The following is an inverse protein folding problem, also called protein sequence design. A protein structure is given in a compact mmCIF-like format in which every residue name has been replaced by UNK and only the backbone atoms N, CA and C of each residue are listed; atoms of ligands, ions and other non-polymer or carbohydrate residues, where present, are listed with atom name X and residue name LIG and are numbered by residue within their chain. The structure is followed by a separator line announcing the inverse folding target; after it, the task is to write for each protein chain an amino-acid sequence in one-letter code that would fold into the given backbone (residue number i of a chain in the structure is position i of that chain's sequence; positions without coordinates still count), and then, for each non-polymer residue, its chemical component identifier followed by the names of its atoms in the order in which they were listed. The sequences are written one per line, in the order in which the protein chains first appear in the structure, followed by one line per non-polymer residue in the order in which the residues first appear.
data_IF_536887030321
#
_entry.id   IF_536887030321
#
_cell.length_a   1.000
_cell.length_b   1.000
_cell.length_c   1.000
_cell.angle_alpha   90.00
_cell.angle_beta   90.00
_cell.angle_gamma   90.00
#
_symmetry.space_group_name_H-M   'P 1'
#
loop_
_entity.id
_entity.type
_entity.pdbx_description
1 polymer ?
#
# COMPACT_ATOMS: atom_id res chain seq x y z
N UNK A 1 18.49 -31.01 47.76
CA UNK A 1 19.65 -31.57 47.48
C UNK A 1 20.08 -30.56 46.13
N UNK A 2 21.19 -29.63 46.36
CA UNK A 2 21.76 -29.75 45.24
C UNK A 2 22.89 -30.11 44.57
N UNK A 3 22.67 -30.88 43.17
CA UNK A 3 23.63 -31.68 42.88
C UNK A 3 24.52 -30.72 42.26
N UNK A 4 25.82 -31.08 42.61
CA UNK A 4 27.05 -30.19 42.44
C UNK A 4 27.84 -30.60 40.71
N UNK A 5 26.85 -30.89 39.84
CA UNK A 5 27.39 -31.22 38.77
C UNK A 5 25.92 -30.60 37.36
N UNK A 6 26.00 -30.00 37.44
CA UNK A 6 25.13 -28.99 36.06
C UNK A 6 26.17 -28.39 35.37
N UNK A 7 25.77 -28.43 34.17
CA UNK A 7 26.41 -27.99 33.20
C UNK A 7 27.07 -27.03 32.32
N UNK A 8 28.17 -26.34 32.60
CA UNK A 8 28.51 -25.01 32.41
C UNK A 8 27.81 -23.76 31.44
N UNK A 9 26.93 -23.97 30.84
CA UNK A 9 26.24 -23.14 29.98
C UNK A 9 25.25 -22.68 30.49
N UNK A 10 24.37 -22.76 32.06
CA UNK A 10 23.26 -22.99 32.40
C UNK A 10 23.52 -22.39 33.75
N UNK A 11 24.63 -21.53 34.20
CA UNK A 11 24.97 -20.77 35.33
C UNK A 11 24.96 -19.09 34.98
N UNK A 12 23.84 -18.51 35.86
CA UNK A 12 23.79 -17.40 35.69
C UNK A 12 23.83 -16.39 37.56
N UNK A 13 24.60 -15.83 37.39
CA UNK A 13 25.11 -15.10 39.01
C UNK A 13 23.64 -14.51 39.61
N UNK A 14 23.47 -13.89 40.42
CA UNK A 14 22.75 -13.42 41.03
C UNK A 14 22.81 -12.11 41.45
N UNK A 15 21.91 -11.28 40.61
CA UNK A 15 22.13 -9.82 40.30
C UNK A 15 21.27 -9.11 41.33
N UNK A 16 20.39 -9.25 41.81
CA UNK A 16 19.16 -8.58 42.03
C UNK A 16 18.32 -9.06 43.89
N UNK A 17 18.90 -7.86 44.48
CA UNK A 17 18.89 -7.76 45.91
C UNK A 17 17.63 -8.84 46.09
N UNK A 18 16.29 -8.46 45.39
CA UNK A 18 15.13 -9.14 46.30
C UNK A 18 14.60 -10.00 45.76
N UNK A 19 15.47 -11.51 44.96
CA UNK A 19 15.60 -12.37 44.72
C UNK A 19 16.83 -13.05 45.53
N UNK A 20 18.12 -12.25 46.45
CA UNK A 20 18.88 -12.60 46.85
C UNK A 20 18.09 -12.77 48.62
N UNK A 21 17.12 -12.26 48.90
CA UNK A 21 16.42 -11.76 50.15
C UNK A 21 15.65 -13.34 50.41
N UNK A 22 14.80 -13.67 48.60
CA UNK A 22 13.96 -14.53 49.33
C UNK A 22 14.71 -16.16 49.12
N UNK A 23 15.48 -16.06 48.62
CA UNK A 23 16.64 -17.38 48.18
C UNK A 23 17.46 -17.50 50.08
N UNK A 24 17.56 -16.42 50.51
CA UNK A 24 18.06 -16.72 51.69
C UNK A 24 17.19 -16.77 52.57
N UNK A 25 15.74 -16.36 52.63
CA UNK A 25 14.56 -16.78 53.20
C UNK A 25 14.49 -18.45 53.38
N UNK A 26 14.27 -19.26 52.28
CA UNK A 26 14.27 -20.24 51.92
C UNK A 26 15.57 -21.64 51.76
N UNK A 27 16.64 -21.00 51.96
CA UNK A 27 18.34 -21.69 52.11
C UNK A 27 18.51 -21.81 53.92
N UNK A 28 18.11 -20.50 54.53
CA UNK A 28 18.38 -20.01 55.76
C UNK A 28 20.23 -20.00 55.92
N UNK A 29 20.73 -19.38 54.75
CA UNK A 29 22.60 -19.38 54.65
C UNK A 29 22.08 -17.83 54.08
N UNK A 30 23.31 -17.04 54.21
CA UNK A 30 23.31 -16.34 53.15
C UNK A 30 23.94 -16.52 52.02
N UNK A 31 23.79 -15.51 50.85
CA UNK A 31 23.62 -15.71 49.63
C UNK A 31 25.02 -14.58 49.21
N UNK A 32 25.79 -15.18 48.76
CA UNK A 32 26.85 -13.96 47.62
C UNK A 32 27.05 -13.57 46.47
N UNK A 33 27.49 -12.96 45.75
CA UNK A 33 27.38 -12.49 44.56
C UNK A 33 27.85 -13.58 43.67
N UNK A 34 28.96 -14.71 44.09
CA UNK A 34 29.00 -15.43 43.33
C UNK A 34 28.48 -17.17 43.50
N UNK A 35 27.35 -16.99 44.13
CA UNK A 35 26.69 -18.16 44.52
C UNK A 35 25.73 -18.02 42.89
N UNK A 36 25.64 -19.34 42.33
CA UNK A 36 24.90 -19.73 40.71
C UNK A 36 23.38 -20.13 41.25
N UNK A 37 22.68 -19.75 40.38
CA UNK A 37 21.00 -20.73 40.06
C UNK A 37 21.43 -21.19 39.08
N UNK A 38 21.05 -22.14 39.13
CA UNK A 38 20.10 -23.03 38.04
C UNK A 38 19.15 -21.77 37.08
N UNK A 39 19.07 -22.32 35.75
CA UNK A 39 17.51 -21.15 34.86
C UNK A 39 16.38 -22.23 35.93
N UNK A 40 16.19 -23.14 36.06
CA UNK A 40 15.38 -23.63 36.75
C UNK A 40 14.10 -23.23 37.86
N UNK A 41 15.46 -23.52 38.94
CA UNK A 41 15.12 -22.65 40.05
C UNK A 41 14.75 -21.21 39.96
N UNK A 42 15.48 -20.52 39.31
CA UNK A 42 14.93 -19.13 39.17
C UNK A 42 14.19 -18.91 38.23
N UNK A 43 13.00 -19.73 37.09
CA UNK A 43 12.04 -19.51 36.87
C UNK A 43 10.77 -19.78 37.79
N UNK A 44 11.08 -20.67 38.88
CA UNK A 44 10.43 -21.25 39.58
C UNK A 44 10.20 -20.01 41.28
N UNK A 45 11.46 -19.32 41.22
CA UNK A 45 11.45 -18.47 42.54
C UNK A 45 10.49 -16.91 41.93
N UNK A 46 11.06 -16.67 40.27
CA UNK A 46 10.34 -15.86 39.76
C UNK A 46 8.74 -16.03 40.07
N UNK A 47 7.83 -16.92 39.91
CA UNK A 47 6.63 -17.39 39.86
C UNK A 47 6.20 -16.79 41.57
N UNK A 48 6.75 -17.32 41.96
CA UNK A 48 6.47 -17.57 43.76
C UNK A 48 6.21 -15.69 44.11
N UNK A 49 7.42 -15.56 43.29
CA UNK A 49 7.46 -13.72 43.41
C UNK A 49 6.69 -13.07 43.17
N UNK A 50 6.21 -13.30 42.03
CA UNK A 50 4.78 -12.90 41.13
C UNK A 50 3.41 -13.01 41.78
N UNK A 51 3.90 -14.10 42.60
CA UNK A 51 2.44 -14.68 43.52
C UNK A 51 2.13 -13.71 44.60
N UNK A 52 3.62 -13.88 45.38
CA UNK A 52 3.34 -13.05 46.36
C UNK A 52 3.03 -11.59 46.39
N UNK A 53 3.58 -10.85 45.26
CA UNK A 53 2.75 -9.82 44.71
C UNK A 53 1.22 -9.61 44.80
N UNK A 54 0.69 -10.51 44.21
CA UNK A 54 -0.84 -10.91 44.03
C UNK A 54 -1.67 -10.66 45.27
N UNK A 55 -0.77 -11.31 46.49
CA UNK A 55 -1.85 -11.72 47.77
C UNK A 55 -1.49 -10.47 48.75
N UNK A 56 -0.92 -9.75 48.85
CA UNK A 56 -0.35 -8.49 49.67
C UNK A 56 -1.58 -7.76 49.05
N UNK A 57 -2.44 -7.36 48.48
CA UNK A 57 -3.35 -6.17 48.42
C UNK A 57 -4.74 -6.43 49.03
N UNK A 58 -4.89 -7.80 49.72
CA UNK A 58 -6.48 -8.33 50.26
C UNK A 58 -5.88 -8.70 51.69
N UNK A 59 -6.22 -7.68 52.17
CA UNK A 59 -6.35 -8.16 54.01
C UNK A 59 -5.91 -6.51 54.70
N UNK A 60 -5.87 -6.11 54.83
CA UNK A 60 -6.40 -5.35 56.39
C UNK A 60 -6.98 -3.65 56.57
N UNK A 61 -8.38 -3.95 57.03
CA UNK A 61 -9.46 -3.13 57.86
C UNK A 61 -8.81 -2.76 58.87
N UNK A 62 -8.33 -1.42 58.92
CA UNK A 62 -8.39 -0.59 60.34
C UNK A 62 -7.97 0.86 60.24
N UNK A 63 -9.35 1.79 61.02
CA UNK A 63 -9.45 2.91 61.22
C UNK A 63 -8.26 3.54 61.33
N UNK A 64 -7.73 4.87 61.18
CA UNK A 64 -7.32 6.69 61.21
C UNK A 64 -6.95 7.22 60.69
N UNK A 65 -7.12 8.41 60.80
CA UNK A 65 -7.14 9.40 59.94
C UNK A 65 -6.10 10.09 59.94
N UNK A 66 -5.21 10.67 58.41
CA UNK A 66 -4.59 11.89 58.07
C UNK A 66 -4.50 12.42 56.56
N UNK A 67 -4.17 13.32 56.35
CA UNK A 67 -4.15 13.83 54.71
C UNK A 67 -3.34 13.49 54.09
N UNK A 68 -3.47 12.92 53.24
CA UNK A 68 -2.18 13.05 52.01
C UNK A 68 -2.86 12.60 51.01
N UNK A 69 -3.43 13.79 50.01
CA UNK A 69 -3.58 13.60 48.44
C UNK A 69 -2.89 12.37 47.85
N UNK A 70 -3.71 11.68 47.15
CA UNK A 70 -3.32 10.75 45.99
C UNK A 70 -2.95 11.28 44.71
N UNK A 71 -2.12 11.12 44.68
CA UNK A 71 -0.98 11.90 43.25
C UNK A 71 -2.50 10.95 42.11
N UNK A 72 -2.49 11.80 40.63
CA UNK A 72 -3.12 10.71 39.79
C UNK A 72 -2.72 9.60 39.27
N UNK A 73 -3.85 8.60 39.80
CA UNK A 73 -3.08 6.93 39.46
C UNK A 73 -2.91 6.84 37.95
N UNK A 74 -1.64 6.64 38.01
CA UNK A 74 -0.99 6.42 36.37
C UNK A 74 -2.08 5.15 35.60
N UNK A 75 -3.19 5.94 34.98
CA UNK A 75 -3.51 5.38 33.90
C UNK A 75 -3.06 3.94 32.97
N UNK A 76 -2.48 2.89 33.37
CA UNK A 76 -1.69 1.93 32.80
C UNK A 76 -2.94 0.94 31.89
N UNK A 77 -2.98 2.09 30.49
CA UNK A 77 -3.70 1.55 29.20
C UNK A 77 -3.56 -0.46 29.64
N UNK A 78 -4.85 -1.03 29.09
CA UNK A 78 -4.66 -2.42 29.05
C UNK A 78 -3.30 -2.95 27.96
N UNK A 79 -2.97 -4.23 28.14
CA UNK A 79 -2.15 -4.85 26.94
C UNK A 79 -2.83 -4.62 25.61
N UNK A 80 -4.13 -5.13 25.88
CA UNK A 80 -5.22 -5.42 24.61
C UNK A 80 -6.21 -4.94 24.77
N UNK A 81 -6.70 -4.09 23.69
CA UNK A 81 -7.97 -3.59 23.80
C UNK A 81 -9.01 -4.27 22.52
N UNK A 82 -10.34 -4.85 23.03
CA UNK A 82 -11.16 -5.31 22.44
C UNK A 82 -11.86 -4.24 21.69
N UNK A 83 -11.88 -4.38 20.08
CA UNK A 83 -12.49 -2.87 19.53
C UNK A 83 -13.52 -3.92 18.28
N UNK A 84 -14.68 -3.04 18.58
CA UNK A 84 -15.88 -3.89 17.48
C UNK A 84 -15.77 -3.78 16.15
N UNK A 85 -14.07 -3.98 15.74
CA UNK A 85 -13.80 -4.03 14.52
C UNK A 85 -13.95 -5.25 13.75
N UNK A 86 -14.95 -5.63 12.63
CA UNK A 86 -14.60 -7.39 12.26
C UNK A 86 -13.27 -7.66 11.71
N UNK A 87 -13.27 -8.92 12.03
CA UNK A 87 -11.85 -9.59 11.60
C UNK A 87 -12.13 -10.87 10.84
N UNK A 88 -11.02 -11.21 9.89
CA UNK A 88 -10.62 -12.29 9.32
C UNK A 88 -10.34 -13.71 10.32
N UNK A 89 -10.25 -14.75 10.31
CA UNK A 89 -10.15 -16.20 11.10
C UNK A 89 -8.41 -15.92 11.12
N UNK A 90 -8.29 -16.10 12.59
CA UNK A 90 -6.66 -15.84 12.45
C UNK A 90 -6.28 -17.68 12.09
N UNK A 91 -5.24 -17.84 10.69
CA UNK A 91 -5.03 -19.08 10.77
C UNK A 91 -4.03 -18.76 9.95
N UNK A 92 -2.74 -19.25 10.57
CA UNK A 92 -1.56 -19.66 9.32
C UNK A 92 -1.66 -20.95 8.56
N UNK A 93 -2.55 -21.79 8.67
CA UNK A 93 -2.23 -22.73 7.94
C UNK A 93 -3.13 -22.64 6.62
N UNK A 94 -4.26 -21.73 6.64
CA UNK A 94 -4.91 -21.41 5.77
C UNK A 94 -5.27 -20.31 4.82
N UNK A 95 -5.68 -20.12 3.56
CA UNK A 95 -5.89 -18.53 3.84
C UNK A 95 -7.50 -18.66 3.96
N UNK A 96 -7.11 -17.01 4.01
CA UNK A 96 -8.01 -16.32 4.86
C UNK A 96 -9.15 -15.77 4.06
N UNK A 97 -8.91 -15.90 2.32
CA UNK A 97 -10.53 -16.04 1.70
C UNK A 97 -10.84 -17.06 1.24
N UNK A 98 -9.93 -18.28 0.42
CA UNK A 98 -10.55 -19.37 -0.29
C UNK A 98 -10.35 -20.52 0.97
N UNK A 99 -9.94 -20.69 2.28
CA UNK A 99 -9.77 -21.15 3.21
C UNK A 99 -8.89 -22.61 2.91
N UNK A 100 -8.65 -22.79 1.51
CA UNK A 100 -7.71 -23.99 1.39
C UNK A 100 -6.44 -24.00 2.30
N UNK A 101 -5.71 -24.93 2.79
CA UNK A 101 -5.07 -25.19 3.03
C UNK A 101 -3.32 -25.29 2.53
N UNK A 102 -2.12 -24.72 3.56
CA UNK A 102 -0.78 -24.62 2.85
C UNK A 102 -0.52 -26.16 2.84
N UNK A 103 -0.11 -26.45 1.57
CA UNK A 103 0.42 -27.70 0.77
C UNK A 103 1.35 -27.00 -0.01
N UNK A 104 2.20 -28.79 -0.45
CA UNK A 104 2.93 -28.19 -1.72
C UNK A 104 2.51 -27.89 -3.14
N UNK A 105 1.62 -27.82 -3.35
CA UNK A 105 0.89 -27.27 -4.68
C UNK A 105 0.17 -26.07 -4.07
N UNK A 106 -0.45 -25.40 -2.56
CA UNK A 106 -0.75 -24.41 -2.55
C UNK A 106 -0.11 -23.51 -2.07
N UNK A 107 1.17 -23.08 -2.28
CA UNK A 107 1.99 -22.21 -0.98
C UNK A 107 0.89 -21.13 -0.61
N UNK A 108 1.22 -20.64 0.76
CA UNK A 108 0.07 -19.38 1.56
C UNK A 108 1.73 -18.72 1.47
N UNK A 109 1.45 -16.85 1.16
CA UNK A 109 2.13 -15.93 1.63
C UNK A 109 1.26 -15.25 2.52
N UNK A 110 2.48 -14.11 3.77
CA UNK A 110 1.64 -13.40 4.67
C UNK A 110 1.24 -12.63 3.84
N UNK A 111 0.13 -12.14 4.40
CA UNK A 111 -0.72 -11.43 3.53
C UNK A 111 -0.24 -9.52 3.75
N UNK A 112 -0.11 -9.05 2.27
CA UNK A 112 0.51 -7.60 2.88
C UNK A 112 -0.33 -6.66 3.24
N UNK A 113 0.81 -5.13 4.01
CA UNK A 113 0.37 -4.86 4.61
C UNK A 113 -0.49 -3.55 4.25
N UNK A 114 -0.41 -3.27 2.63
CA UNK A 114 -1.15 -2.92 1.82
C UNK A 114 -2.53 -3.50 1.74
N UNK A 115 -2.71 -4.91 1.36
CA UNK A 115 -3.84 -5.51 1.40
C UNK A 115 -4.79 -5.49 2.30
N UNK A 116 -4.30 -5.95 3.61
CA UNK A 116 -4.62 -5.37 4.96
C UNK A 116 -5.60 -4.08 4.89
N UNK A 117 -4.79 -3.06 5.13
CA UNK A 117 -5.23 -1.97 5.08
C UNK A 117 -6.12 -1.22 4.00
N UNK A 118 -6.30 -2.15 2.61
CA UNK A 118 -7.33 -1.98 2.21
C UNK A 118 -9.04 -2.91 2.22
N UNK A 119 -8.79 -4.15 2.72
CA UNK A 119 -9.93 -4.65 3.11
C UNK A 119 -10.38 -3.83 4.82
N UNK A 120 -9.49 -3.42 5.54
CA UNK A 120 -9.95 -2.44 6.29
C UNK A 120 -10.90 -1.20 5.76
N UNK A 121 -10.08 -0.48 4.92
CA UNK A 121 -10.59 1.01 4.29
C UNK A 121 -12.49 -0.01 3.47
N UNK A 122 -12.20 -0.53 3.11
CA UNK A 122 -13.11 -1.11 1.96
C UNK A 122 -14.15 -1.94 2.77
N UNK A 123 -14.11 -2.63 3.15
CA UNK A 123 -14.85 -3.76 4.21
C UNK A 123 -14.91 -3.57 5.41
N UNK A 124 -14.41 -2.53 6.15
CA UNK A 124 -13.88 -2.42 7.63
C UNK A 124 -13.45 -3.53 8.35
N UNK A 125 -12.83 -4.42 7.52
CA UNK A 125 -12.53 -5.77 7.74
C UNK A 125 -10.85 -5.85 8.24
N UNK A 126 -10.64 -5.78 9.45
CA UNK A 126 -9.13 -6.01 10.17
C UNK A 126 -8.80 -7.54 10.32
N UNK A 127 -7.46 -7.59 9.53
CA UNK A 127 -6.80 -9.04 9.39
C UNK A 127 -5.38 -8.38 10.14
N UNK A 128 -5.32 -9.90 10.78
CA UNK A 128 -4.82 -9.81 11.70
C UNK A 128 -2.75 -9.83 11.13
N UNK A 129 -1.87 -9.56 11.61
CA UNK A 129 -0.08 -9.23 10.90
C UNK A 129 0.48 -10.81 10.37
N UNK A 130 -0.33 -11.69 10.84
CA UNK A 130 0.58 -12.83 10.62
C UNK A 130 -1.01 -13.93 9.58
N UNK A 131 -1.91 -13.08 9.09
CA UNK A 131 -3.01 -14.17 8.67
C UNK A 131 -2.60 -14.30 7.67
N UNK A 132 -2.87 -15.09 6.48
CA UNK A 132 -2.05 -16.26 5.05
C UNK A 132 -3.19 -15.99 4.37
N UNK A 133 -2.82 -15.54 2.94
CA UNK A 133 -3.59 -16.03 1.51
C UNK A 133 -2.66 -16.56 0.81
N UNK A 134 -3.66 -16.55 -0.54
CA UNK A 134 -3.00 -17.58 -1.72
C UNK A 134 -1.94 -16.51 -2.45
N UNK A 135 -1.18 -16.55 -3.21
CA UNK A 135 -0.48 -14.74 -4.49
C UNK A 135 -1.58 -14.81 -5.55
N UNK A 136 -2.33 -15.81 -5.64
CA UNK A 136 -3.57 -15.77 -7.11
C UNK A 136 -5.00 -14.99 -5.88
N UNK A 137 -5.03 -14.77 -4.98
CA UNK A 137 -5.76 -13.40 -4.59
C UNK A 137 -5.11 -12.06 -4.74
N UNK A 138 -4.07 -11.99 -5.17
CA UNK A 138 -3.02 -10.66 -4.78
C UNK A 138 -2.58 -10.03 -6.67
N UNK A 139 -2.85 -8.92 -6.44
CA UNK A 139 -2.33 -8.44 -7.62
C UNK A 139 -1.44 -7.36 -7.47
N UNK A 140 -0.04 -7.77 -7.42
CA UNK A 140 0.91 -7.08 -6.55
C UNK A 140 1.10 -7.17 -5.10
N UNK A 141 1.07 -6.07 -4.31
CA UNK A 141 0.54 -5.68 -2.80
C UNK A 141 -0.61 -5.99 -2.55
N UNK A 142 -1.91 -5.75 -3.75
CA UNK A 142 -3.45 -5.36 -3.04
C UNK A 142 -3.76 -6.67 -3.66
N UNK A 143 -5.38 -6.73 -3.04
CA UNK A 143 -6.37 -7.93 -3.28
C UNK A 143 -7.00 -7.42 -5.14
N UNK A 144 -6.98 -8.78 -5.36
CA UNK A 144 -8.19 -8.51 -6.47
C UNK A 144 -9.44 -8.13 -6.35
N UNK A 145 -9.89 -7.49 -7.42
CA UNK A 145 -11.84 -6.78 -6.60
C UNK A 145 -12.42 -7.91 -6.52
N UNK A 146 -12.42 -9.48 -7.09
CA UNK A 146 -13.02 -10.55 -6.36
C UNK A 146 -13.26 -11.33 -5.09
N UNK A 147 -11.46 -10.77 -4.92
CA UNK A 147 -10.80 -11.39 -3.84
C UNK A 147 -11.16 -10.43 -3.18
N UNK A 148 -11.25 -9.53 -2.91
CA UNK A 148 -11.47 -8.73 -1.84
C UNK A 148 -13.49 -8.88 -1.31
N UNK A 149 -13.91 -8.65 -2.15
CA UNK A 149 -15.25 -9.33 -2.42
C UNK A 149 -15.82 -10.25 -1.44
N UNK A 150 -14.49 -11.71 -1.74
CA UNK A 150 -14.92 -12.15 -1.08
C UNK A 150 -14.08 -12.57 0.63
N UNK A 151 -13.62 -11.34 1.25
CA UNK A 151 -12.88 -11.39 2.46
C UNK A 151 -14.25 -11.76 3.20
N UNK A 152 -14.68 -12.64 4.06
CA UNK A 152 -15.24 -13.18 4.67
C UNK A 152 -15.28 -12.52 6.72
N UNK A 153 -16.06 -11.74 6.95
CA UNK A 153 -15.85 -11.45 8.60
C UNK A 153 -16.11 -13.37 9.38
N UNK A 154 -15.51 -13.58 10.04
CA UNK A 154 -14.97 -14.67 11.18
C UNK A 154 -15.44 -14.09 12.43
N UNK A 155 -15.28 -12.86 12.74
CA UNK A 155 -15.51 -12.33 14.14
C UNK A 155 -15.90 -10.95 14.00
N UNK A 156 -16.91 -10.30 14.97
CA UNK A 156 -17.79 -9.33 15.06
C UNK A 156 -16.75 -7.99 16.02
N UNK A 157 -16.19 -8.61 16.67
CA UNK A 157 -14.75 -8.15 17.33
C UNK A 157 -13.42 -8.78 17.60
N UNK A 158 -12.64 -8.11 17.84
CA UNK A 158 -11.11 -8.14 17.80
C UNK A 158 -9.96 -7.51 18.55
N UNK A 159 -8.87 -8.33 19.14
CA UNK A 159 -8.51 -7.93 19.79
C UNK A 159 -7.01 -7.32 19.10
N UNK A 160 -6.75 -5.87 19.61
CA UNK A 160 -5.48 -5.19 19.04
C UNK A 160 -4.83 -4.42 20.72
N UNK A 161 -3.56 -4.98 20.28
CA UNK A 161 -2.18 -4.45 21.02
C UNK A 161 -1.88 -2.73 20.67
N UNK A 162 -0.97 -2.43 21.11
CA UNK A 162 -0.77 -0.93 20.98
C UNK A 162 -0.23 -1.30 19.73
N UNK A 163 0.98 -1.73 19.12
CA UNK A 163 1.55 -1.57 17.95
C UNK A 163 0.34 -1.64 16.88
N UNK A 164 -0.69 -2.52 16.65
CA UNK A 164 -2.04 -2.98 15.66
C UNK A 164 -2.62 -1.73 16.18
N UNK A 165 -2.70 -0.82 16.78
CA UNK A 165 -3.66 0.76 16.65
C UNK A 165 -2.18 1.74 16.01
N UNK A 166 -1.46 1.51 16.48
CA UNK A 166 -1.04 2.74 16.28
C UNK A 166 -0.60 2.21 14.37
N UNK A 167 -0.12 1.14 13.78
CA UNK A 167 0.27 0.21 12.99
C UNK A 167 -1.10 1.21 11.86
N UNK A 168 -2.13 0.60 11.79
CA UNK A 168 -3.09 0.82 12.11
C UNK A 168 -3.59 2.30 11.59
N UNK A 169 -3.47 2.95 12.58
CA UNK A 169 -4.03 4.56 12.24
C UNK A 169 -3.00 5.04 11.40
N UNK A 170 -1.55 4.92 11.49
CA UNK A 170 -0.42 5.38 10.92
C UNK A 170 -0.52 5.03 9.09
N UNK A 171 -0.79 3.56 8.92
CA UNK A 171 -1.53 3.26 7.90
C UNK A 171 -2.48 4.19 7.19
N UNK A 172 -3.83 4.16 7.65
CA UNK A 172 -5.05 4.94 7.30
C UNK A 172 -4.50 6.10 6.89
N UNK A 173 -3.84 6.98 8.01
CA UNK A 173 -3.65 8.27 7.57
C UNK A 173 -2.67 8.31 6.33
N UNK A 174 -2.01 7.28 5.87
CA UNK A 174 -1.19 7.50 4.83
C UNK A 174 -1.94 7.26 3.73
N UNK A 175 -2.88 6.61 3.58
CA UNK A 175 -4.03 6.17 2.50
C UNK A 175 -4.84 7.83 2.36
N UNK A 176 -5.17 8.10 3.56
CA UNK A 176 -6.22 8.84 3.51
C UNK A 176 -5.22 10.72 2.74
N UNK A 177 -4.06 10.66 3.11
CA UNK A 177 -3.27 11.79 2.35
C UNK A 177 -2.92 11.34 0.63
N UNK A 178 -3.22 10.73 0.77
CA UNK A 178 -3.16 9.71 -0.85
C UNK A 178 -4.25 10.13 -1.48
N UNK A 179 -5.46 10.03 -0.70
CA UNK A 179 -6.87 9.96 -1.23
C UNK A 179 -7.29 11.52 -1.83
N UNK A 180 -7.73 11.25 -2.94
CA UNK A 180 -8.45 12.85 -3.53
C UNK A 180 -6.78 12.56 -4.91
N UNK A 181 -6.16 12.30 -5.00
CA UNK A 181 -5.18 11.64 -6.11
C UNK A 181 -5.25 11.06 -7.20
N UNK A 182 -5.28 11.35 -8.39
CA UNK A 182 -4.91 10.97 -9.33
C UNK A 182 -4.14 9.69 -9.59
N UNK A 183 -4.17 8.79 -9.40
CA UNK A 183 -3.39 7.53 -9.10
C UNK A 183 -4.04 6.55 -10.22
N UNK A 184 -2.68 6.39 -10.96
CA UNK A 184 -2.53 5.54 -12.64
C UNK A 184 -1.85 4.21 -12.33
N UNK A 185 -0.86 3.93 -10.86
CA UNK A 185 -0.37 3.23 -10.95
C UNK A 185 -0.70 2.00 -9.90
N UNK A 186 -1.94 2.27 -9.30
CA UNK A 186 -2.77 1.23 -8.10
C UNK A 186 -3.63 0.79 -9.22
N UNK A 187 -3.88 -0.55 -9.65
CA UNK A 187 -4.79 -0.53 -10.72
C UNK A 187 -6.31 -0.65 -10.22
N UNK A 188 -6.80 -1.00 -8.69
CA UNK A 188 -7.77 -0.69 -7.93
C UNK A 188 -8.04 1.12 -7.72
N UNK A 189 -7.16 2.03 -7.91
CA UNK A 189 -7.49 3.40 -7.58
C UNK A 189 -8.75 4.16 -8.42
N UNK A 190 -8.82 3.43 -9.85
CA UNK A 190 -9.33 4.04 -11.01
C UNK A 190 -10.35 3.15 -11.47
N UNK A 191 -11.87 3.50 -11.88
CA UNK A 191 -12.54 2.26 -12.84
C UNK A 191 -12.31 2.03 -13.98
N UNK A 192 -12.72 1.61 -15.03
CA UNK A 192 -12.42 1.58 -16.38
C UNK A 192 -13.18 2.89 -17.06
N UNK A 193 -14.22 3.33 -16.32
CA UNK A 193 -14.93 4.64 -16.55
C UNK A 193 -14.49 5.69 -16.48
N UNK A 194 -13.19 5.66 -15.37
CA UNK A 194 -12.29 6.77 -15.27
C UNK A 194 -11.29 7.06 -15.78
N UNK A 195 -10.52 6.08 -16.34
CA UNK A 195 -9.94 5.84 -17.60
C UNK A 195 -10.25 6.50 -18.96
N UNK A 196 -11.24 6.26 -19.33
CA UNK A 196 -11.82 6.55 -20.57
C UNK A 196 -12.24 8.32 -20.24
N UNK A 197 -12.48 8.42 -19.44
CA UNK A 197 -13.31 9.83 -19.53
C UNK A 197 -12.08 10.68 -18.96
N UNK A 198 -10.79 10.12 -18.33
CA UNK A 198 -9.83 11.39 -18.04
C UNK A 198 -8.68 11.54 -19.35
N UNK A 199 -8.56 10.18 -19.97
CA UNK A 199 -7.66 9.78 -20.90
C UNK A 199 -8.05 9.48 -22.29
N UNK A 200 -9.22 9.31 -22.54
CA UNK A 200 -10.02 8.87 -24.04
C UNK A 200 -9.64 7.68 -24.42
N UNK A 201 -8.93 6.95 -23.54
CA UNK A 201 -8.90 5.47 -23.74
C UNK A 201 -9.38 4.82 -22.64
N UNK A 202 -9.86 3.37 -22.64
CA UNK A 202 -10.10 2.47 -21.56
C UNK A 202 -8.38 2.02 -21.20
N UNK A 203 -8.49 1.15 -20.01
CA UNK A 203 -7.46 0.86 -19.34
C UNK A 203 -6.42 -0.13 -19.94
N UNK A 204 -7.34 -0.72 -21.04
CA UNK A 204 -6.41 -2.05 -21.58
C UNK A 204 -5.33 -1.02 -22.60
N UNK A 205 -5.86 -0.37 -23.55
CA UNK A 205 -5.32 0.87 -24.53
C UNK A 205 -4.29 1.61 -23.18
N UNK A 206 -4.38 2.29 -22.31
CA UNK A 206 -3.52 2.59 -21.36
C UNK A 206 -2.53 1.82 -21.07
N UNK A 207 -2.85 1.10 -21.06
CA UNK A 207 -1.59 -0.16 -20.60
C UNK A 207 -0.73 -0.30 -21.69
N UNK A 208 -1.04 -0.30 -23.39
CA UNK A 208 -0.56 -0.87 -24.13
C UNK A 208 0.50 0.48 -24.64
N UNK A 209 -0.28 1.36 -24.74
CA UNK A 209 0.65 2.84 -25.06
C UNK A 209 1.48 2.90 -24.02
N UNK A 210 1.57 2.68 -22.88
CA UNK A 210 2.71 2.45 -21.60
C UNK A 210 3.69 1.46 -22.20
N UNK A 211 3.57 0.71 -22.60
CA UNK A 211 4.36 -0.11 -23.29
C UNK A 211 5.45 0.51 -24.37
N UNK A 212 5.13 1.71 -24.47
CA UNK A 212 5.70 2.45 -25.99
C UNK A 212 6.43 3.27 -25.71
N UNK A 213 6.49 3.95 -24.16
CA UNK A 213 6.90 5.22 -23.56
C UNK A 213 8.35 4.33 -23.33
N UNK A 214 8.99 4.67 -24.11
CA UNK A 214 10.74 3.61 -23.35
C UNK A 214 11.72 4.62 -22.64
N UNK A 215 11.67 6.01 -23.14
CA UNK A 215 12.87 6.87 -22.57
C UNK A 215 12.90 7.88 -21.41
N UNK A 216 11.45 7.38 -20.68
CA UNK A 216 11.17 7.49 -18.98
C UNK A 216 11.36 6.77 -18.61
N UNK A 217 12.30 7.29 -17.20
CA UNK A 217 13.00 6.46 -15.90
C UNK A 217 11.63 6.43 -15.07
N UNK A 218 11.07 5.94 -14.54
CA UNK A 218 10.39 5.72 -13.00
C UNK A 218 11.38 6.83 -12.39
N UNK A 219 10.91 7.40 -11.29
CA UNK A 219 11.06 8.22 -9.61
C UNK A 219 10.71 7.83 -8.78
N UNK A 220 11.02 8.37 -7.86
CA UNK A 220 10.10 8.29 -6.21
C UNK A 220 9.09 9.37 -6.35
N UNK A 221 8.60 9.94 -7.06
CA UNK A 221 7.59 11.05 -7.12
C UNK A 221 7.08 10.84 -8.13
N UNK A 222 7.44 9.91 -9.22
CA UNK A 222 6.52 9.94 -10.79
C UNK A 222 6.97 8.39 -11.55
N UNK A 223 5.92 7.99 -11.97
CA UNK A 223 6.09 6.71 -12.36
C UNK A 223 6.17 7.16 -14.08
N UNK A 224 6.33 6.33 -14.74
CA UNK A 224 6.36 6.27 -16.03
C UNK A 224 4.88 6.53 -16.71
N UNK A 225 3.67 5.62 -15.73
CA UNK A 225 2.20 5.74 -15.84
C UNK A 225 1.68 7.32 -15.45
N UNK A 226 2.11 7.75 -14.97
CA UNK A 226 2.04 8.99 -14.10
C UNK A 226 1.97 10.08 -15.10
N UNK A 227 2.99 9.95 -15.61
CA UNK A 227 3.99 11.11 -16.80
C UNK A 227 2.82 11.23 -17.88
N UNK A 228 2.61 9.64 -18.51
CA UNK A 228 1.54 9.64 -19.48
C UNK A 228 0.09 9.78 -19.30
N UNK A 229 0.20 9.78 -18.05
CA UNK A 229 -1.68 10.23 -17.78
C UNK A 229 -1.47 11.68 -17.78
N UNK A 230 -1.02 12.09 -16.89
CA UNK A 230 -0.64 13.53 -16.98
C UNK A 230 -1.13 13.97 -18.61
N UNK A 231 0.05 13.75 -19.45
CA UNK A 231 0.42 13.63 -20.36
C UNK A 231 -1.68 13.94 -21.54
N UNK A 232 -2.26 12.68 -20.80
CA UNK A 232 -3.08 12.25 -21.85
C UNK A 232 -4.67 13.17 -21.07
N UNK A 233 -4.40 13.16 -19.76
CA UNK A 233 -5.44 14.08 -18.99
C UNK A 233 -5.80 15.34 -19.76
N UNK A 234 -4.61 15.91 -20.06
CA UNK A 234 -4.51 17.42 -20.53
C UNK A 234 -4.75 17.42 -21.60
N UNK A 235 -4.19 16.86 -22.62
CA UNK A 235 -4.79 16.30 -23.98
C UNK A 235 -6.19 16.05 -24.33
N UNK A 236 -6.82 15.33 -23.34
CA UNK A 236 -8.78 15.11 -22.96
C UNK A 236 -9.09 16.47 -22.78
N UNK A 237 -8.88 16.96 -21.65
CA UNK A 237 -9.51 17.95 -21.09
C UNK A 237 -9.30 19.13 -21.23
N UNK A 238 -7.85 19.90 -21.82
CA UNK A 238 -7.69 20.78 -21.70
C UNK A 238 -7.06 21.40 -20.70
N UNK A 239 -6.69 21.15 -19.39
CA UNK A 239 -6.61 21.52 -18.30
C UNK A 239 -5.32 22.11 -18.55
N UNK A 240 -5.49 23.37 -17.50
CA UNK A 240 -3.98 24.41 -17.00
C UNK A 240 -2.91 23.57 -16.07
N UNK A 241 -1.73 23.24 -16.28
CA UNK A 241 -0.71 23.17 -15.50
C UNK A 241 -0.64 23.04 -13.98
N UNK A 242 -1.59 24.30 -13.72
CA UNK A 242 -1.54 24.69 -12.49
C UNK A 242 -2.90 23.71 -11.38
N UNK A 243 -4.06 23.22 -12.52
CA UNK A 243 -5.16 22.06 -11.93
C UNK A 243 -4.56 21.19 -11.73
N UNK A 244 -3.59 20.49 -13.00
CA UNK A 244 -3.31 19.35 -12.95
C UNK A 244 -2.45 18.78 -11.96
N UNK A 245 -1.44 19.67 -11.34
CA UNK A 245 -0.81 20.12 -10.26
C UNK A 245 -1.28 19.90 -9.16
N UNK A 246 -3.01 20.46 -8.95
CA UNK A 246 -3.47 19.87 -7.81
C UNK A 246 -4.40 18.25 -7.62
N UNK A 247 -4.69 18.18 -9.38
CA UNK A 247 -5.26 16.56 -9.69
C UNK A 247 -4.18 15.41 -9.19
N UNK A 248 -3.25 15.59 -9.86
CA UNK A 248 -2.07 14.86 -9.88
C UNK A 248 -1.36 15.07 -7.99
N UNK A 249 -1.08 15.60 -7.70
CA UNK A 249 -0.93 16.65 -6.27
C UNK A 249 1.44 16.61 -6.12
N UNK A 250 1.18 17.20 -7.74
CA UNK A 250 2.51 17.34 -8.70
C UNK A 250 2.57 18.95 -8.38
N UNK A 251 4.22 19.16 -7.64
CA UNK A 251 4.79 20.96 -8.19
C UNK A 251 4.26 20.75 -9.89
N UNK A 252 4.16 22.20 -9.78
CA UNK A 252 4.01 23.02 -11.19
C UNK A 252 5.08 22.12 -12.64
N UNK A 253 6.39 22.31 -12.02
CA UNK A 253 7.48 22.26 -12.86
C UNK A 253 7.25 20.74 -12.91
N UNK A 254 6.79 19.91 -11.81
CA UNK A 254 6.94 18.55 -12.09
C UNK A 254 5.66 18.07 -13.02
N UNK A 255 4.90 18.78 -13.33
CA UNK A 255 4.19 18.75 -14.61
C UNK A 255 4.18 19.16 -16.11
N UNK A 256 4.63 20.36 -15.95
CA UNK A 256 5.63 20.71 -17.16
C UNK A 256 6.45 19.71 -17.80
N UNK A 257 7.76 19.45 -17.28
CA UNK A 257 8.51 18.51 -17.20
C UNK A 257 7.95 16.58 -17.56
N UNK A 258 6.92 16.37 -16.83
CA UNK A 258 6.08 14.83 -17.53
C UNK A 258 5.87 15.26 -18.64
N UNK A 259 4.82 16.17 -18.74
CA UNK A 259 4.24 16.35 -20.40
C UNK A 259 4.99 16.58 -21.91
N UNK A 260 6.52 17.41 -21.00
CA UNK A 260 7.47 17.32 -22.51
C UNK A 260 7.72 16.36 -22.49
N UNK A 261 8.72 15.52 -21.49
CA UNK A 261 8.73 14.05 -21.74
C UNK A 261 8.51 13.23 -21.88
N UNK A 262 7.43 13.14 -21.76
CA UNK A 262 6.11 11.91 -22.46
C UNK A 262 5.94 12.39 -23.69
N UNK A 263 5.81 13.21 -24.16
CA UNK A 263 4.99 13.79 -25.67
C UNK A 263 6.77 13.24 -26.49
N UNK A 264 7.97 13.74 -25.87
CA UNK A 264 9.17 13.78 -26.58
C UNK A 264 9.49 12.27 -26.95
N UNK A 265 9.01 11.04 -25.75
CA UNK A 265 9.04 9.59 -25.85
C UNK A 265 7.91 9.23 -26.96
N UNK A 266 6.84 9.60 -26.69
CA UNK A 266 6.05 9.25 -27.63
C UNK A 266 6.64 9.82 -29.61
N UNK A 267 6.52 11.11 -29.46
CA UNK A 267 7.24 11.24 -30.75
C UNK A 267 8.52 10.38 -31.41
N UNK A 268 9.27 9.96 -30.44
CA UNK A 268 10.29 9.17 -31.05
C UNK A 268 9.54 7.09 -30.80
N UNK A 269 9.32 6.82 -30.16
CA UNK A 269 8.82 5.88 -30.01
C UNK A 269 7.59 4.94 -30.26
N UNK A 270 6.41 5.99 -30.36
CA UNK A 270 5.72 5.48 -30.29
C UNK A 270 4.92 5.88 -32.15
N UNK A 271 4.81 7.31 -32.14
CA UNK A 271 4.17 8.01 -33.48
C UNK A 271 4.82 7.25 -34.68
N UNK A 272 6.31 7.11 -35.02
CA UNK A 272 6.45 6.34 -36.15
C UNK A 272 6.38 5.21 -36.35
N UNK A 273 5.87 4.29 -35.36
CA UNK A 273 5.49 2.88 -35.59
C UNK A 273 3.91 2.76 -35.43
N UNK A 274 3.22 4.03 -35.61
CA UNK A 274 1.61 3.52 -35.25
C UNK A 274 0.81 4.97 -35.47
N UNK A 275 1.70 5.98 -35.87
CA UNK A 275 0.72 7.16 -35.89
C UNK A 275 1.80 8.17 -37.40
N UNK A 276 2.55 7.96 -37.45
CA UNK A 276 3.47 8.70 -38.59
C UNK A 276 3.46 8.39 -40.03
N UNK A 277 3.66 9.22 -41.05
CA UNK A 277 3.59 8.63 -42.08
C UNK A 277 4.65 7.15 -42.59
N UNK A 278 5.30 6.73 -42.21
CA UNK A 278 5.79 5.72 -42.27
C UNK A 278 5.20 4.39 -41.70
N UNK A 279 4.20 4.31 -40.45
CA UNK A 279 3.74 3.47 -40.19
C UNK A 279 2.13 2.49 -41.09
N UNK A 280 1.90 3.39 -42.50
CA UNK A 280 1.14 2.47 -43.16
C UNK A 280 1.79 2.76 -44.53
N UNK A 281 1.55 1.48 -45.24
CA UNK A 281 2.04 1.85 -46.46
C UNK A 281 0.68 2.07 -47.49
N UNK A 282 1.03 2.67 -48.43
CA UNK A 282 -0.27 3.61 -49.69
C UNK A 282 -0.99 2.20 -50.24
N UNK A 283 -0.52 0.58 -50.14
CA UNK A 283 -1.67 -0.09 -50.39
C UNK A 283 -2.47 -0.54 -49.24
N UNK A 284 -1.68 -0.14 -48.21
CA UNK A 284 -2.49 -0.64 -47.04
C UNK A 284 -3.67 0.06 -46.79
N UNK A 285 -3.59 1.56 -46.93
CA UNK A 285 -4.15 2.85 -46.96
C UNK A 285 -5.41 2.80 -47.76
N UNK A 286 -5.10 2.32 -48.92
CA UNK A 286 -5.98 2.11 -49.71
C UNK A 286 -7.15 1.47 -49.74
N UNK A 287 -6.48 -0.13 -48.89
CA UNK A 287 -7.35 -1.09 -48.95
C UNK A 287 -8.25 -0.90 -47.44
N UNK A 288 -7.39 -0.45 -46.57
CA UNK A 288 -8.34 -0.19 -44.89
C UNK A 288 -8.93 0.48 -44.70
N UNK A 289 -8.18 2.14 -45.60
CA UNK A 289 -8.81 3.66 -44.87
C UNK A 289 -9.77 4.15 -45.91
N UNK A 290 -10.11 4.02 -47.14
CA UNK A 290 -10.70 3.98 -48.35
C UNK A 290 -11.78 3.39 -48.02
N UNK A 291 -13.02 3.78 -48.12
CA UNK A 291 -14.20 3.25 -48.18
C UNK A 291 -15.11 3.04 -49.57
N UNK A 292 -15.98 1.76 -50.22
CA UNK A 292 -16.11 1.78 -51.13
C UNK A 292 -16.89 2.73 -51.89
N UNK A 293 -17.86 3.37 -51.28
CA UNK A 293 -18.58 4.56 -51.47
C UNK A 293 -17.79 6.09 -52.10
N UNK A 294 -16.30 5.92 -51.30
CA UNK A 294 -15.56 7.41 -51.31
C UNK A 294 -14.65 6.66 -52.72
N UNK A 295 -14.34 5.22 -53.46
CA UNK A 295 -14.15 4.90 -54.54
C UNK A 295 -15.02 5.16 -55.71
N UNK A 296 -15.67 5.04 -55.67
CA UNK A 296 -16.97 4.90 -56.46
C UNK A 296 -17.17 6.71 -57.19
N UNK A 297 -17.07 7.43 -56.29
CA UNK A 297 -17.58 9.00 -56.13
C UNK A 297 -15.90 9.63 -56.33
N UNK A 298 -14.72 9.52 -55.90
CA UNK A 298 -14.13 10.25 -56.43
C UNK A 298 -12.43 9.59 -56.88
N UNK A 299 -12.41 8.37 -57.14
CA UNK A 299 -11.89 7.18 -58.04
C UNK A 299 -12.11 6.62 -58.95
N UNK A 300 -13.14 6.56 -59.61
CA UNK A 300 -13.92 5.59 -60.45
C UNK A 300 -13.41 4.31 -60.57
N UNK A 301 -13.63 3.89 -59.11
CA UNK A 301 -13.27 2.26 -58.68
C UNK A 301 -11.88 2.21 -58.76
N UNK A 302 -11.12 2.89 -58.80
CA UNK A 302 -9.79 2.44 -58.52
C UNK A 302 -9.44 2.31 -57.79
N UNK A 303 -8.89 0.93 -57.18
CA UNK A 303 -8.19 0.10 -55.78
C UNK A 303 -6.96 0.87 -55.50
N UNK A 304 -6.03 1.64 -56.24
CA UNK A 304 -5.31 2.30 -56.25
C UNK A 304 -4.76 3.74 -55.91
N UNK A 305 -6.08 4.09 -56.15
CA UNK A 305 -6.46 5.28 -55.31
C UNK A 305 -6.74 5.97 -53.36
N UNK A 306 -5.52 6.81 -53.10
CA UNK A 306 -5.77 7.40 -51.71
C UNK A 306 -6.73 8.52 -51.74
N UNK A 307 -7.50 8.62 -50.56
CA UNK A 307 -8.60 9.41 -50.89
C UNK A 307 -8.29 10.20 -49.33
N UNK A 308 -7.66 11.68 -49.07
CA UNK A 308 -7.40 12.02 -47.82
C UNK A 308 -8.63 13.43 -48.03
N UNK A 309 -9.40 12.94 -46.62
CA UNK A 309 -10.17 14.10 -46.39
C UNK A 309 -9.10 15.30 -45.21
N UNK A 310 -8.63 16.39 -45.88
CA UNK A 310 -8.04 17.29 -44.79
C UNK A 310 -8.86 18.35 -44.37
N UNK A 311 -9.34 18.27 -42.93
CA UNK A 311 -10.36 19.31 -42.20
C UNK A 311 -9.01 20.34 -42.22
N UNK A 312 -9.65 21.69 -42.05
CA UNK A 312 -8.84 22.88 -42.15
C UNK A 312 -8.83 23.22 -40.92
N UNK A 313 -9.81 22.89 -39.81
CA UNK A 313 -9.84 23.05 -38.52
C UNK A 313 -8.49 23.65 -38.05
N UNK A 314 -7.55 23.44 -38.61
CA UNK A 314 -5.69 23.97 -37.84
C UNK A 314 -5.45 25.02 -38.84
N UNK A 315 -5.91 25.17 -40.71
CA UNK A 315 -5.34 26.36 -41.49
C UNK A 315 -5.53 27.64 -40.93
N UNK A 316 -6.51 28.13 -40.32
CA UNK A 316 -6.49 29.39 -39.48
C UNK A 316 -6.22 29.59 -37.92
N UNK A 317 -5.10 29.13 -37.79
CA UNK A 317 -4.71 29.30 -36.63
C UNK A 317 -3.56 30.78 -36.95
N UNK A 318 -3.92 31.48 -37.28
CA UNK A 318 -3.86 33.22 -36.87
C UNK A 318 -3.17 33.27 -35.77
N UNK A 319 -2.57 32.63 -34.24
CA UNK A 319 -2.28 32.83 -33.00
C UNK A 319 -1.65 34.05 -33.19
N UNK A 320 -2.80 35.56 -32.68
CA UNK A 320 -1.84 36.71 -32.52
C UNK A 320 -1.32 36.07 -31.24
N UNK A 321 0.09 36.32 -31.02
CA UNK A 321 0.48 36.18 -30.08
C UNK A 321 0.73 37.91 -29.50
N UNK A 322 -0.60 37.63 -28.86
CA UNK A 322 -0.51 39.35 -27.94
C UNK A 322 -0.34 38.45 -26.26
N UNK A 323 0.71 38.66 -25.95
CA UNK A 323 1.23 39.40 -25.02
C UNK A 323 3.05 38.51 -24.69
N UNK A 324 4.14 39.29 -24.28
CA UNK A 324 5.40 39.33 -23.80
C UNK A 324 5.08 38.14 -22.86
N UNK A 325 5.36 37.04 -22.50
CA UNK A 325 5.85 36.27 -21.40
C UNK A 325 7.38 36.52 -21.57
N UNK A 326 8.22 36.90 -20.53
CA UNK A 326 9.53 37.83 -20.13
C UNK A 326 10.49 36.62 -20.52
N UNK A 327 11.26 36.57 -20.77
CA UNK A 327 12.39 35.71 -20.80
C UNK A 327 12.82 35.04 -19.84
N UNK A 328 12.75 35.22 -18.82
CA UNK A 328 13.20 34.40 -17.15
C UNK A 328 12.16 33.34 -16.70
N UNK A 329 11.84 32.61 -17.81
CA UNK A 329 11.28 30.78 -17.59
C UNK A 329 11.55 30.07 -18.49
N UNK A 330 12.50 29.96 -18.70
CA UNK A 330 13.23 28.74 -19.26
C UNK A 330 13.90 28.03 -18.35
#
# INVERSE_FOLDING_TARGET
MLKTHVKENNRRPVINTQLQNYIESLIKRNVYEHDIICSKCRSRIRRELQSQTLVDVATDDDENCAQGLPGPAEVISPKTLQLSISSTSKSHRRCIICKKENTRRHRLVVVPKESATQALIDKGIFISTNSRCCPDHLIGKYFKQNSLKTVQKSSSSSYFNRTDISELLERTRAVIKDTGKLNFDISSSLSDDDYVNLTGLTRKQFDAVALHVKDLRNSEVRSVRTCLAILLVKLRTGLSNSILSTLFSLKYHQIRRAVHSTRESLIQSFVPSFLGFNHITHQEFSQKHTTPTAKTLFANDNDGTAIFVLDGTYLYIQKKLVSPISKDDI
#
